data_IF_364126683260
#
_entry.id   IF_364126683260
#
_cell.length_a   1.000
_cell.length_b   1.000
_cell.length_c   1.000
_cell.angle_alpha   90.00
_cell.angle_beta   90.00
_cell.angle_gamma   90.00
#
_symmetry.space_group_name_H-M   'P 1'
#
loop_
_entity.id
_entity.type
_entity.pdbx_description
1 polymer ?
#
# COMPACT_ATOMS: atom_id res chain seq x y z
N UNK A 1 12.22 -4.82 6.39
CA UNK A 1 12.88 -4.81 7.66
C UNK A 1 12.41 -5.25 8.62
N UNK A 2 11.34 -4.51 8.97
CA UNK A 2 10.10 -5.35 10.59
C UNK A 2 8.99 -5.72 9.72
N UNK A 3 8.53 -6.75 10.59
CA UNK A 3 7.35 -6.90 10.57
C UNK A 3 5.99 -6.12 10.26
N UNK A 4 4.77 -6.66 9.16
CA UNK A 4 4.31 -5.72 9.24
C UNK A 4 3.21 -6.04 10.54
N UNK A 5 2.21 -4.96 10.93
CA UNK A 5 1.53 -5.28 12.32
C UNK A 5 0.43 -6.24 12.29
N UNK A 6 -0.31 -6.59 13.15
CA UNK A 6 -1.52 -7.40 12.93
C UNK A 6 -2.62 -6.84 11.93
N UNK A 7 -3.41 -7.56 11.82
CA UNK A 7 -4.22 -7.18 11.03
C UNK A 7 -5.35 -6.12 11.42
N UNK A 8 -5.52 -6.18 12.85
CA UNK A 8 -6.95 -5.02 13.95
C UNK A 8 -6.41 -3.51 13.95
N UNK A 9 -4.80 -3.76 13.62
CA UNK A 9 -4.26 -2.13 13.59
C UNK A 9 -4.42 -1.69 12.27
N UNK A 10 -4.59 -2.29 10.82
CA UNK A 10 -4.86 -1.90 9.42
C UNK A 10 -6.45 -1.77 9.63
N UNK A 11 -7.46 -2.20 10.27
CA UNK A 11 -8.67 -2.40 9.98
C UNK A 11 -9.25 -0.97 9.60
N UNK A 12 -8.64 0.20 10.18
CA UNK A 12 -8.92 1.29 9.64
C UNK A 12 -8.91 1.49 8.03
N UNK A 13 -7.78 1.19 7.49
CA UNK A 13 -7.51 1.37 6.23
C UNK A 13 -9.41 0.84 5.32
N UNK A 14 -9.96 -0.27 6.16
CA UNK A 14 -11.21 -0.04 5.45
C UNK A 14 -12.14 0.28 5.23
N UNK A 15 -12.47 0.94 3.64
CA UNK A 15 -13.68 1.64 3.49
C UNK A 15 -13.13 3.10 3.60
N UNK A 16 -11.58 3.32 2.97
CA UNK A 16 -10.93 4.90 3.01
C UNK A 16 -10.71 4.24 1.55
N UNK A 17 -10.92 5.97 1.05
CA UNK A 17 -10.48 5.76 -0.70
C UNK A 17 -9.29 6.24 -1.30
N UNK A 18 -8.48 5.99 -1.69
CA UNK A 18 -7.63 6.79 -2.36
C UNK A 18 -7.41 8.22 -3.05
N UNK A 19 -7.02 9.48 -2.09
CA UNK A 19 -7.53 10.76 -2.39
C UNK A 19 -6.53 11.48 -3.03
N UNK A 20 -4.80 10.92 -2.86
CA UNK A 20 -3.82 11.66 -3.90
C UNK A 20 -2.89 10.26 -3.57
N UNK A 21 -2.17 10.47 -4.86
CA UNK A 21 -0.68 9.97 -5.32
C UNK A 21 0.22 10.79 -5.58
N UNK A 22 1.26 10.47 -4.84
CA UNK A 22 2.40 11.54 -4.75
C UNK A 22 3.79 10.61 -5.66
N UNK A 23 4.34 11.17 -6.06
CA UNK A 23 5.46 10.22 -6.82
C UNK A 23 6.79 11.32 -6.54
N UNK A 24 7.65 10.73 -5.48
CA UNK A 24 9.14 11.20 -5.86
C UNK A 24 10.18 10.20 -6.16
N UNK A 25 11.67 10.77 -6.38
CA UNK A 25 12.93 9.95 -6.28
C UNK A 25 12.63 9.27 -6.19
N UNK A 26 12.28 8.76 -4.64
CA UNK A 26 12.71 7.89 -3.39
C UNK A 26 11.61 7.40 -3.20
N UNK A 27 10.57 7.95 -3.17
CA UNK A 27 9.11 7.09 -2.35
C UNK A 27 7.69 7.33 -3.63
N UNK A 28 6.65 6.45 -3.50
CA UNK A 28 5.40 6.58 -3.64
C UNK A 28 4.65 6.96 -2.13
N UNK A 29 4.03 7.84 -2.76
CA UNK A 29 3.23 7.88 -1.35
C UNK A 29 1.54 7.87 -1.57
N UNK A 30 1.19 7.07 -0.79
CA UNK A 30 -0.84 6.95 -1.58
C UNK A 30 -1.02 7.60 -0.40
N UNK A 31 -2.36 8.85 -0.29
CA UNK A 31 -2.79 9.20 0.38
C UNK A 31 -4.31 9.05 0.43
N UNK A 32 -4.92 8.06 1.73
CA UNK A 32 -6.30 8.14 1.68
C UNK A 32 -7.02 8.90 2.85
N UNK A 33 -8.38 8.82 2.59
CA UNK A 33 -9.06 9.71 3.07
C UNK A 33 -8.72 9.60 5.06
N UNK A 34 -9.33 10.60 5.57
CA UNK A 34 -9.06 10.08 7.44
C UNK A 34 -7.36 10.69 7.13
N UNK A 35 -6.80 11.37 6.78
CA UNK A 35 -5.33 11.26 7.16
C UNK A 35 -4.56 10.37 7.09
N UNK A 36 -4.71 9.04 6.53
CA UNK A 36 -3.73 8.05 6.46
C UNK A 36 -3.00 8.01 5.30
N UNK A 37 -1.51 7.77 5.15
CA UNK A 37 -1.08 7.76 3.99
C UNK A 37 0.22 6.64 4.31
N UNK A 38 0.08 5.56 2.82
CA UNK A 38 1.24 4.49 2.80
C UNK A 38 2.55 5.04 2.03
N UNK A 39 3.48 5.05 2.52
CA UNK A 39 4.83 5.33 1.82
C UNK A 39 5.47 4.46 1.83
N UNK A 40 5.96 4.17 0.27
CA UNK A 40 7.06 3.08 -0.11
C UNK A 40 8.08 3.40 -0.97
N UNK A 41 9.32 2.67 0.06
CA UNK A 41 10.35 2.91 -1.09
C UNK A 41 10.73 1.52 -1.44
N UNK A 42 11.34 1.40 -2.77
CA UNK A 42 11.65 0.39 -3.50
C UNK A 42 10.71 -0.06 -4.62
N UNK A 43 9.62 -1.43 -4.03
CA UNK A 43 8.55 -1.40 -5.27
C UNK A 43 7.19 -1.64 -4.40
N UNK A 44 6.00 -2.16 -5.10
CA UNK A 44 4.99 -2.47 -4.65
C UNK A 44 4.22 -3.07 -5.64
N UNK A 45 3.54 -4.02 -5.48
CA UNK A 45 2.93 -5.16 -6.26
C UNK A 45 1.47 -4.48 -7.02
N UNK A 46 0.73 -4.13 -8.12
CA UNK A 46 -0.56 -4.02 -8.51
C UNK A 46 -0.66 -5.04 -9.33
N UNK A 47 -2.16 -5.76 -8.74
CA UNK A 47 -2.98 -6.88 -9.65
C UNK A 47 -4.07 -5.97 -9.55
N UNK A 48 -4.29 -5.99 -11.06
CA UNK A 48 -5.63 -5.40 -12.08
C UNK A 48 -6.69 -6.68 -11.70
N UNK A 49 -8.17 -6.03 -11.98
CA UNK A 49 -9.13 -6.32 -11.73
C UNK A 49 -9.15 -8.01 -12.79
N UNK A 50 -8.50 -8.20 -13.82
CA UNK A 50 -8.20 -9.47 -13.85
C UNK A 50 -7.24 -9.86 -13.84
N UNK A 51 -6.46 -10.07 -12.85
CA UNK A 51 -5.84 -10.85 -11.81
C UNK A 51 -4.06 -10.80 -12.64
N UNK A 52 -4.40 -9.77 -13.37
CA UNK A 52 -2.56 -9.54 -13.79
C UNK A 52 -1.43 -8.61 -12.62
N UNK A 53 -0.31 -9.51 -12.59
CA UNK A 53 0.32 -8.41 -11.64
C UNK A 53 1.03 -8.01 -12.26
N UNK A 54 1.70 -6.31 -12.10
CA UNK A 54 2.29 -5.54 -12.01
C UNK A 54 3.43 -5.05 -10.92
N UNK A 55 4.94 -4.47 -11.25
CA UNK A 55 5.05 -4.35 -10.49
C UNK A 55 5.71 -3.24 -10.96
N UNK A 56 5.73 -2.15 -9.61
CA UNK A 56 5.76 -0.96 -9.73
C UNK A 56 6.85 -0.15 -8.90
N UNK A 57 7.81 -0.15 -9.98
CA UNK A 57 9.20 0.68 -9.03
C UNK A 57 9.48 2.09 -8.78
N UNK A 58 10.27 2.30 -7.81
CA UNK A 58 10.53 3.97 -7.32
C UNK A 58 11.66 4.24 -7.61
N UNK A 59 11.87 4.74 -8.14
CA UNK A 59 10.96 5.91 -8.86
C UNK A 59 10.22 5.12 -9.63
N UNK A 60 8.72 5.74 -9.92
CA UNK A 60 8.18 5.62 -10.25
C UNK A 60 8.15 5.51 -12.34
N UNK A 61 7.57 4.29 -12.45
CA UNK A 61 8.12 3.37 -13.76
C UNK A 61 6.93 3.08 -14.59
N UNK A 62 5.79 3.55 -14.71
CA UNK A 62 3.91 3.05 -14.93
C UNK A 62 3.07 3.84 -14.15
N UNK A 63 2.47 4.28 -14.71
CA UNK A 63 0.97 4.99 -14.06
C UNK A 63 0.24 4.37 -13.49
N UNK A 64 0.13 2.71 -13.71
CA UNK A 64 -0.96 2.09 -13.16
C UNK A 64 -1.95 2.16 -11.59
N UNK A 65 -0.72 2.65 -11.35
CA UNK A 65 -1.69 3.19 -9.38
C UNK A 65 -2.65 4.20 -9.85
N UNK A 66 -2.89 5.11 -10.98
CA UNK A 66 -3.17 6.21 -10.83
C UNK A 66 -5.33 5.70 -11.43
N UNK A 67 -4.73 4.83 -11.77
CA UNK A 67 -6.61 3.73 -11.79
C UNK A 67 -7.03 3.63 -10.74
N UNK A 68 -6.19 3.66 -9.18
CA UNK A 68 -7.13 3.42 -8.61
C UNK A 68 -7.31 5.05 -7.35
N UNK A 69 -7.57 5.75 -8.20
CA UNK A 69 -7.69 7.19 -7.29
C UNK A 69 -9.14 7.03 -7.30
N UNK A 70 -9.84 7.43 -6.06
CA UNK A 70 -11.21 7.38 -5.65
C UNK A 70 -11.42 5.96 -5.03
N UNK A 71 -10.61 5.10 -5.86
CA UNK A 71 -10.95 4.02 -5.13
C UNK A 71 -11.25 3.52 -3.79
N UNK A 72 -11.68 2.13 -3.13
CA UNK A 72 -12.36 2.05 -2.26
C UNK A 72 -11.36 1.07 -1.59
N UNK A 73 -10.95 1.10 -0.40
CA UNK A 73 -10.36 -0.39 0.06
C UNK A 73 -11.83 -0.91 0.68
N UNK A 74 -11.11 -2.57 0.10
CA UNK A 74 -12.43 -3.25 1.05
C UNK A 74 -12.28 -4.21 1.94
N UNK A 75 -10.68 -4.83 1.55
CA UNK A 75 -9.94 -5.51 2.77
C UNK A 75 -8.63 -5.23 3.03
N UNK A 76 -8.56 -5.82 4.15
CA UNK A 76 -6.81 -5.95 4.58
C UNK A 76 -6.03 -6.58 4.81
N UNK A 77 -5.24 -8.00 4.46
CA UNK A 77 -4.86 -9.14 4.96
C UNK A 77 -3.01 -8.97 5.20
N UNK A 78 -3.01 -9.72 6.17
CA UNK A 78 -1.39 -9.53 6.52
C UNK A 78 -1.08 -11.18 6.12
N UNK A 79 0.04 -11.52 5.44
CA UNK A 79 0.77 -12.52 4.39
C UNK A 79 1.96 -12.69 4.91
N UNK A 80 2.36 -14.16 4.77
CA UNK A 80 3.70 -14.71 4.74
C UNK A 80 4.75 -14.45 5.46
N UNK A 81 3.59 -14.76 6.97
CA UNK A 81 4.46 -14.54 8.25
C UNK A 81 5.24 -12.71 8.52
N UNK A 82 3.71 -12.05 7.91
CA UNK A 82 3.94 -10.56 8.82
C UNK A 82 4.89 -10.05 7.73
N UNK A 83 5.31 -10.93 6.90
CA UNK A 83 6.05 -10.20 5.55
C UNK A 83 5.74 -9.60 4.31
N UNK A 84 4.18 -9.30 4.53
CA UNK A 84 3.56 -8.74 3.00
C UNK A 84 2.07 -8.36 3.71
N UNK A 85 1.44 -7.27 3.28
CA UNK A 85 0.05 -6.77 3.38
C UNK A 85 -0.23 -6.87 1.65
N UNK A 86 -1.62 -7.11 2.01
CA UNK A 86 -2.35 -7.18 0.95
C UNK A 86 -3.86 -6.55 1.00
N UNK A 87 -3.84 -5.28 0.09
CA UNK A 87 -4.98 -4.31 0.13
C UNK A 87 -5.67 -4.09 -1.07
N UNK A 88 -7.04 -4.88 -0.83
CA UNK A 88 -7.95 -5.04 -2.14
C UNK A 88 -9.07 -4.13 -1.65
N UNK A 89 -9.11 -3.67 -2.90
CA UNK A 89 -9.69 -2.45 -3.51
C UNK A 89 -11.83 -3.32 -3.95
N UNK A 90 -12.30 -2.25 -3.77
CA UNK A 90 -14.01 -2.42 -3.84
C UNK A 90 -14.24 -2.71 -5.62
N UNK A 91 -13.22 -2.06 -6.59
CA UNK A 91 -12.89 -2.24 -7.56
C UNK A 91 -12.40 -3.90 -8.60
N UNK A 92 -11.95 -4.45 -7.21
CA UNK A 92 -11.57 -5.89 -7.85
C UNK A 92 -10.00 -5.44 -7.82
N UNK A 93 -9.50 -4.78 -7.52
CA UNK A 93 -7.50 -4.29 -8.05
C UNK A 93 -7.33 -4.67 -6.39
N UNK A 94 -5.75 -4.94 -6.76
CA UNK A 94 -4.92 -5.73 -5.31
C UNK A 94 -4.07 -4.65 -5.09
N UNK A 95 -3.29 -4.41 -3.87
CA UNK A 95 -2.06 -3.61 -3.72
C UNK A 95 -1.28 -4.83 -3.09
N UNK A 96 0.16 -5.10 -3.39
CA UNK A 96 0.93 -5.93 -1.92
C UNK A 96 2.24 -5.31 -1.69
N UNK A 97 2.21 -4.88 -0.18
CA UNK A 97 3.21 -4.06 0.03
C UNK A 97 4.18 -5.55 0.50
N UNK A 98 5.44 -4.99 0.56
CA UNK A 98 6.48 -6.13 0.56
C UNK A 98 7.72 -5.12 1.73
N UNK A 99 7.76 -6.61 2.19
CA UNK A 99 8.75 -6.07 3.65
C UNK A 99 10.06 -5.81 3.24
N UNK A 100 11.21 -5.20 2.91
CA UNK A 100 12.67 -5.90 2.88
C UNK A 100 13.50 -6.20 4.27
N UNK A 101 14.16 -6.96 3.35
CA UNK A 101 14.65 -7.79 4.65
C UNK A 101 16.15 -6.96 4.62
N UNK A 102 16.70 -5.95 3.66
CA UNK A 102 17.80 -5.14 4.74
C UNK A 102 17.55 -3.41 4.30
N UNK A 103 16.22 -3.17 4.23
CA UNK A 103 15.78 -1.86 4.96
C UNK A 103 14.63 -1.51 5.03
N UNK A 104 14.09 -0.21 5.51
CA UNK A 104 12.98 0.06 5.59
C UNK A 104 11.89 0.46 4.33
N UNK A 105 11.10 -0.25 4.14
CA UNK A 105 10.55 -0.17 2.95
C UNK A 105 9.47 0.42 2.74
N UNK A 106 8.61 0.65 3.61
CA UNK A 106 7.21 0.64 3.83
C UNK A 106 6.52 1.33 5.36
N UNK A 107 6.07 2.77 5.26
CA UNK A 107 5.54 3.83 6.65
C UNK A 107 4.15 3.70 5.89
N UNK A 108 3.36 3.53 7.31
CA UNK A 108 1.99 3.45 7.30
C UNK A 108 1.76 4.52 8.24
N UNK A 109 1.16 5.49 7.59
CA UNK A 109 0.34 6.48 9.35
C UNK A 109 -1.00 6.51 9.52
N UNK A 110 -1.06 5.97 10.68
CA UNK A 110 -2.90 6.42 11.12
C UNK A 110 -2.89 6.89 12.08
N UNK A 111 -4.01 7.76 12.59
CA UNK A 111 -4.17 8.12 13.99
C UNK A 111 -3.03 8.82 14.66
N UNK A 112 -2.08 9.30 13.53
CA UNK A 112 -0.53 10.36 14.78
C UNK A 112 0.48 8.90 14.64
N UNK A 113 -0.10 7.77 14.32
CA UNK A 113 1.14 6.30 14.51
C UNK A 113 1.91 6.21 12.88
N UNK A 114 2.99 6.68 13.16
CA UNK A 114 4.00 6.11 12.18
C UNK A 114 4.37 4.77 12.29
N UNK A 115 3.80 3.76 11.65
CA UNK A 115 4.42 1.96 11.83
C UNK A 115 5.38 2.05 10.70
N UNK A 116 6.26 1.33 10.86
CA UNK A 116 7.95 1.31 10.02
C UNK A 116 7.61 -0.32 9.73
N UNK A 117 7.82 -0.63 8.37
CA UNK A 117 8.02 -1.93 7.81
C UNK A 117 9.19 -2.42 7.37
#
# INVERSE_FOLDING_TARGET
>A
MYDFPEKIKLNKLINQGIVFITCTANQVILGLSNNIKIEVTGYLLHVNCLGETQQVNVPIDNLSLFNLLESEVSDVNIMNNKKEMVVSFKNGEVLKFVSDEMYESVYIYIDDERIIV
#
